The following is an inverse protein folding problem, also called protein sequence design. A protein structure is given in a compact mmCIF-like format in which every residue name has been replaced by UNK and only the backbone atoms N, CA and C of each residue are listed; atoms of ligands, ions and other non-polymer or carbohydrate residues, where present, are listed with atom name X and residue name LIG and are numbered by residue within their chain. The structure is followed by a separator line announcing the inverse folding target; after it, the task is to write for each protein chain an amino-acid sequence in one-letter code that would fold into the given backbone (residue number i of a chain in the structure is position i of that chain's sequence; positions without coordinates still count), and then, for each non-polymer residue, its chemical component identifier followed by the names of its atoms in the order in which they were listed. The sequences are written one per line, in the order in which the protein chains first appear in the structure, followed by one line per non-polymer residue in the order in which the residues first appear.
data_IF_578742796564
#
_entry.id   IF_578742796564
#
_cell.length_a   1.000
_cell.length_b   1.000
_cell.length_c   1.000
_cell.angle_alpha   90.00
_cell.angle_beta   90.00
_cell.angle_gamma   90.00
#
_symmetry.space_group_name_H-M   'P 1'
#
loop_
_entity.id
_entity.type
_entity.pdbx_description
1 polymer ?
2 polymer ?
3 non-polymer ?
4 water ?
#
# COMPACT_ATOMS: atom_id res chain seq x y z
N UNK A 5 0.46 -9.86 -9.55
CA UNK A 5 -0.43 -8.89 -10.26
C UNK A 5 -1.72 -8.59 -9.50
N UNK A 6 -1.69 -8.78 -8.18
CA UNK A 6 -2.86 -8.57 -7.34
C UNK A 6 -2.69 -7.31 -6.49
N UNK A 7 -3.70 -6.46 -6.52
CA UNK A 7 -3.76 -5.29 -5.64
C UNK A 7 -4.80 -5.54 -4.55
N UNK A 8 -4.38 -5.40 -3.29
CA UNK A 8 -5.30 -5.46 -2.17
C UNK A 8 -4.80 -4.51 -1.09
N UNK A 9 -5.34 -3.30 -1.09
CA UNK A 9 -4.95 -2.27 -0.15
C UNK A 9 -6.08 -2.02 0.84
N UNK A 10 -5.78 -1.39 1.96
CA UNK A 10 -6.80 -1.16 2.98
C UNK A 10 -7.87 -0.18 2.51
N UNK A 11 -7.57 0.61 1.48
CA UNK A 11 -8.55 1.56 0.93
C UNK A 11 -9.60 0.88 0.06
N UNK A 12 -9.28 -0.32 -0.42
CA UNK A 12 -10.18 -1.06 -1.29
C UNK A 12 -10.11 -0.68 -2.76
N UNK A 13 -9.37 0.39 -3.08
CA UNK A 13 -9.26 0.81 -4.48
C UNK A 13 -8.24 -0.05 -5.22
N UNK A 14 -8.50 -0.29 -6.49
CA UNK A 14 -7.70 -1.21 -7.28
C UNK A 14 -6.78 -0.49 -8.27
N UNK A 15 -6.92 0.82 -8.38
CA UNK A 15 -6.05 1.60 -9.27
C UNK A 15 -4.63 1.66 -8.72
N UNK A 16 -3.70 2.01 -9.60
CA UNK A 16 -2.31 2.24 -9.23
C UNK A 16 -2.13 3.75 -9.03
N UNK A 17 -1.69 4.16 -7.84
CA UNK A 17 -1.59 5.59 -7.53
C UNK A 17 -0.20 6.19 -7.72
N UNK A 18 0.72 5.41 -8.26
CA UNK A 18 2.05 5.92 -8.56
C UNK A 18 3.14 5.56 -7.56
N UNK A 19 2.77 5.04 -6.39
CA UNK A 19 3.76 4.55 -5.43
C UNK A 19 3.19 3.43 -4.57
N UNK A 20 3.51 2.20 -4.96
CA UNK A 20 2.94 1.02 -4.32
C UNK A 20 4.05 0.11 -3.81
N UNK A 21 3.68 -0.80 -2.92
CA UNK A 21 4.63 -1.67 -2.27
C UNK A 21 4.01 -3.06 -2.21
N UNK A 22 4.86 -4.09 -2.31
CA UNK A 22 4.40 -5.46 -2.44
C UNK A 22 4.70 -6.27 -1.19
N UNK A 23 3.70 -7.00 -0.70
CA UNK A 23 3.88 -7.85 0.48
C UNK A 23 4.83 -9.00 0.16
N UNK A 24 5.87 -9.14 0.99
CA UNK A 24 6.88 -10.15 0.76
C UNK A 24 6.36 -11.57 0.98
N UNK A 25 5.26 -11.70 1.72
CA UNK A 25 4.68 -13.01 1.95
C UNK A 25 3.61 -13.37 0.91
N UNK A 26 2.58 -12.54 0.79
CA UNK A 26 1.42 -12.90 -0.03
C UNK A 26 1.39 -12.22 -1.39
N UNK A 27 2.30 -11.28 -1.61
CA UNK A 27 2.51 -10.63 -2.92
C UNK A 27 1.43 -9.64 -3.35
N UNK A 28 0.50 -9.27 -2.49
CA UNK A 28 -0.44 -8.22 -2.87
C UNK A 28 0.25 -6.87 -2.85
N UNK A 29 -0.24 -5.97 -3.70
CA UNK A 29 0.29 -4.62 -3.78
C UNK A 29 -0.61 -3.67 -3.02
N UNK A 30 0.01 -2.70 -2.36
CA UNK A 30 -0.72 -1.73 -1.57
C UNK A 30 -0.15 -0.36 -1.84
N UNK A 31 -0.95 0.69 -1.63
CA UNK A 31 -0.46 2.05 -1.81
C UNK A 31 0.33 2.48 -0.60
N UNK A 32 1.55 3.00 -0.78
CA UNK A 32 2.34 3.33 0.39
C UNK A 32 1.66 4.41 1.23
N UNK A 33 0.95 5.35 0.60
CA UNK A 33 0.30 6.40 1.38
C UNK A 33 -0.73 5.81 2.32
N UNK A 34 -1.54 4.89 1.82
CA UNK A 34 -2.56 4.23 2.61
C UNK A 34 -1.97 3.50 3.81
N UNK A 35 -0.84 2.86 3.59
CA UNK A 35 -0.24 2.00 4.61
C UNK A 35 0.67 2.79 5.55
N UNK A 36 0.76 4.09 5.34
CA UNK A 36 1.55 4.96 6.19
C UNK A 36 3.05 4.74 6.06
N UNK A 37 3.46 4.27 4.88
CA UNK A 37 4.88 4.04 4.60
C UNK A 37 5.45 5.31 3.98
N UNK A 38 6.47 5.87 4.61
CA UNK A 38 7.11 7.09 4.13
C UNK A 38 8.07 6.77 3.00
N UNK A 39 7.92 7.46 1.87
CA UNK A 39 8.73 7.17 0.68
C UNK A 39 10.22 7.34 0.96
N UNK A 40 10.55 8.07 2.02
CA UNK A 40 11.95 8.27 2.42
C UNK A 40 12.46 7.19 3.36
N UNK A 41 11.57 6.28 3.77
CA UNK A 41 11.90 5.30 4.79
C UNK A 41 11.35 3.92 4.43
N UNK A 42 11.55 3.49 3.19
CA UNK A 42 11.02 2.20 2.77
C UNK A 42 11.79 1.10 3.49
N UNK A 43 11.08 0.17 4.14
CA UNK A 43 11.73 -0.92 4.88
C UNK A 43 12.34 -1.97 3.94
N UNK A 44 13.32 -2.72 4.44
CA UNK A 44 13.93 -3.78 3.64
C UNK A 44 12.91 -4.88 3.33
N UNK A 45 12.16 -5.26 4.35
CA UNK A 45 11.13 -6.28 4.22
C UNK A 45 9.79 -5.63 4.51
N UNK A 46 8.77 -5.97 3.73
CA UNK A 46 7.44 -5.41 3.94
C UNK A 46 6.38 -6.48 3.96
N UNK A 47 5.54 -6.45 4.98
CA UNK A 47 4.37 -7.33 5.05
C UNK A 47 3.10 -6.50 5.14
N UNK A 48 2.06 -6.96 4.44
CA UNK A 48 0.75 -6.29 4.49
C UNK A 48 0.12 -6.46 5.88
N UNK A 49 -1.04 -5.84 6.05
CA UNK A 49 -1.67 -5.78 7.37
C UNK A 49 -2.42 -7.07 7.72
N UNK A 50 -2.48 -8.00 6.78
CA UNK A 50 -3.00 -9.33 7.09
C UNK A 50 -1.87 -10.28 7.47
N UNK A 51 -0.74 -10.15 6.78
CA UNK A 51 0.40 -11.02 7.03
C UNK A 51 1.14 -10.58 8.28
N UNK A 52 1.00 -9.31 8.63
CA UNK A 52 1.53 -8.77 9.87
C UNK A 52 0.47 -7.86 10.47
N UNK A 53 -0.48 -8.46 11.19
CA UNK A 53 -1.64 -7.70 11.67
C UNK A 53 -1.25 -6.46 12.48
N UNK A 54 -1.90 -5.36 12.13
CA UNK A 54 -1.68 -4.10 12.80
C UNK A 54 -2.83 -3.17 12.42
N UNK A 55 -3.04 -2.16 13.24
CA UNK A 55 -4.14 -1.24 13.00
C UNK A 55 -3.72 -0.05 12.18
N UNK A 56 -4.57 0.32 11.21
CA UNK A 56 -4.34 1.45 10.36
C UNK A 56 -5.65 2.19 10.17
N UNK A 57 -5.56 3.46 9.78
CA UNK A 57 -6.74 4.29 9.57
C UNK A 57 -7.25 4.08 8.13
N UNK A 58 -8.29 3.24 8.02
CA UNK A 58 -8.83 2.87 6.73
C UNK A 58 -9.54 4.05 6.07
N UNK A 59 -10.21 4.87 6.88
CA UNK A 59 -10.94 6.00 6.32
C UNK A 59 -10.00 7.05 5.73
N UNK A 60 -8.84 7.24 6.36
CA UNK A 60 -7.81 8.12 5.83
C UNK A 60 -7.34 7.62 4.48
N UNK A 61 -7.12 6.32 4.38
CA UNK A 61 -6.65 5.72 3.14
C UNK A 61 -7.66 5.98 2.02
N UNK A 62 -8.94 5.74 2.32
CA UNK A 62 -9.99 5.95 1.34
C UNK A 62 -10.06 7.40 0.87
N UNK A 63 -10.01 8.36 1.80
CA UNK A 63 -10.14 9.75 1.38
C UNK A 63 -8.92 10.23 0.59
N UNK A 64 -7.74 9.70 0.90
CA UNK A 64 -6.55 10.03 0.12
C UNK A 64 -6.65 9.49 -1.30
N UNK A 65 -7.19 8.28 -1.45
CA UNK A 65 -7.21 7.64 -2.77
C UNK A 65 -8.31 8.18 -3.67
N UNK A 66 -9.39 8.67 -3.08
CA UNK A 66 -10.49 9.21 -3.88
C UNK A 66 -10.00 10.31 -4.81
N UNK A 67 -9.11 11.16 -4.31
CA UNK A 67 -8.69 12.30 -5.09
C UNK A 67 -7.60 11.93 -6.09
N UNK A 68 -7.20 10.66 -6.10
CA UNK A 68 -6.17 10.19 -7.02
C UNK A 68 -6.74 9.44 -8.22
N UNK A 69 -8.06 9.34 -8.28
CA UNK A 69 -8.70 8.63 -9.39
C UNK A 69 -8.82 9.52 -10.61
N UNK B 1 12.36 -3.17 0.20
CA UNK B 1 11.09 -3.83 -0.19
C UNK B 1 10.96 -3.74 -1.69
N UNK B 2 10.05 -4.53 -2.29
CA UNK B 2 9.72 -4.30 -3.68
C UNK B 2 8.64 -3.24 -3.77
N UNK B 3 8.91 -2.22 -4.57
CA UNK B 3 7.96 -1.15 -4.79
C UNK B 3 7.73 -1.00 -6.28
N UNK B 4 6.81 -0.14 -6.66
CA UNK B 4 6.68 0.25 -8.05
C UNK B 4 6.21 1.66 -8.09
N UNK B 5 6.83 2.43 -8.99
CA UNK B 5 6.47 3.81 -9.20
C UNK B 5 6.11 4.00 -10.66
N UNK B 6 4.85 3.78 -10.97
CA UNK B 6 4.37 3.85 -12.33
C UNK B 6 4.25 5.31 -12.76
N UNK B 7 4.84 5.63 -13.90
CA UNK B 7 4.74 6.97 -14.48
C UNK B 7 4.13 6.89 -15.87
X LIG C 1 0.53 -10.15 2.83
X LIG D 1 -4.73 2.17 -0.84
#
# INVERSE_FOLDING_TARGET
GSHMDVTRCICGFTHDDGYMICCDKCSVWQHIDCMGIDRQHIPDTYLCERCQPRNLDKERAVLLQRRKR
ARTKQTARKSTG
ZN ZN
ZN ZN
#
